data_IF_166345080585
#
_entry.id   IF_166345080585
#
_cell.length_a   1.000
_cell.length_b   1.000
_cell.length_c   1.000
_cell.angle_alpha   90.00
_cell.angle_beta   90.00
_cell.angle_gamma   90.00
#
_symmetry.space_group_name_H-M   'P 1'
#
loop_
_entity.id
_entity.type
_entity.pdbx_description
1 polymer ?
#
# COMPACT_ATOMS: atom_id res chain seq x y z
N UNK A 1 22.00 5.51 -19.00
CA UNK A 1 20.80 5.66 -19.42
C UNK A 1 20.28 4.55 -18.44
N UNK A 2 19.32 6.11 -17.71
CA UNK A 2 19.05 6.25 -15.97
C UNK A 2 18.03 4.93 -15.84
N UNK A 3 18.79 3.77 -15.11
CA UNK A 3 18.70 2.20 -15.07
C UNK A 3 17.31 2.39 -13.53
N UNK A 4 16.91 3.90 -13.79
CA UNK A 4 15.38 4.26 -12.55
C UNK A 4 14.34 4.44 -13.05
N UNK A 5 13.88 4.15 -14.43
CA UNK A 5 12.80 4.32 -14.38
C UNK A 5 11.90 2.74 -14.18
N UNK A 6 10.90 2.45 -13.59
CA UNK A 6 10.15 1.71 -13.29
C UNK A 6 8.80 1.76 -13.87
N UNK A 7 8.51 1.40 -14.70
CA UNK A 7 6.78 1.07 -15.01
C UNK A 7 5.78 0.58 -14.21
N UNK A 8 4.52 0.75 -13.78
CA UNK A 8 3.92 0.21 -13.06
C UNK A 8 2.66 0.67 -13.66
N UNK A 9 1.74 -0.80 -13.68
CA UNK A 9 0.67 -1.34 -14.34
C UNK A 9 -0.36 -1.01 -13.03
N UNK A 10 -1.37 -0.06 -13.25
CA UNK A 10 -2.43 -0.35 -11.87
C UNK A 10 -3.23 -1.89 -12.06
N UNK A 11 -3.35 -2.68 -11.51
CA UNK A 11 -4.61 -3.42 -11.60
C UNK A 11 -5.68 -3.74 -10.31
N UNK A 12 -5.55 -3.10 -9.27
CA UNK A 12 -6.64 -2.94 -8.08
C UNK A 12 -6.31 -1.49 -7.80
N UNK A 13 -7.61 -0.98 -7.32
CA UNK A 13 -7.98 0.62 -6.41
C UNK A 13 -8.71 -0.16 -5.71
N UNK A 14 -8.13 0.47 -4.01
CA UNK A 14 -9.49 0.36 -3.11
C UNK A 14 -9.59 1.64 -2.56
N UNK A 15 -10.71 2.00 -2.47
CA UNK A 15 -11.15 3.25 -1.18
C UNK A 15 -11.77 2.62 -0.53
N UNK A 16 -11.09 3.31 0.89
CA UNK A 16 -11.45 2.83 2.12
C UNK A 16 -12.06 4.61 2.84
N UNK A 17 -13.10 3.93 3.49
CA UNK A 17 -13.86 5.11 4.52
C UNK A 17 -13.64 4.87 5.86
N UNK A 18 -13.16 5.95 6.76
CA UNK A 18 -12.92 5.22 7.87
C UNK A 18 -13.77 5.91 8.56
N UNK A 19 -14.60 5.83 9.52
CA UNK A 19 -15.87 6.79 10.53
C UNK A 19 -15.15 7.55 11.09
N UNK A 20 -15.30 9.09 10.75
CA UNK A 20 -15.01 10.13 11.83
C UNK A 20 -13.51 10.39 11.43
N UNK A 21 -13.75 9.94 9.58
CA UNK A 21 -12.23 10.48 9.25
C UNK A 21 -13.06 11.47 8.19
N UNK A 22 -12.21 12.72 7.62
CA UNK A 22 -12.80 13.62 6.96
C UNK A 22 -12.28 13.41 5.70
N UNK A 23 -11.40 12.13 5.26
CA UNK A 23 -10.76 12.28 3.90
C UNK A 23 -10.95 10.31 3.70
N UNK A 24 -10.90 9.91 2.48
CA UNK A 24 -10.77 9.03 2.25
C UNK A 24 -9.46 8.04 1.88
N UNK A 25 -9.05 6.68 2.32
CA UNK A 25 -7.89 6.18 2.64
C UNK A 25 -8.13 5.55 0.97
N UNK A 26 -7.52 5.89 -0.05
CA UNK A 26 -6.76 5.13 -1.37
C UNK A 26 -5.56 4.60 -1.60
N UNK A 27 -5.97 3.65 -1.87
CA UNK A 27 -5.04 2.36 -1.91
C UNK A 27 -5.19 1.97 -3.10
N UNK A 28 -3.78 0.92 -4.05
CA UNK A 28 -4.05 0.10 -5.45
C UNK A 28 -2.65 -0.95 -4.89
N UNK A 29 -3.08 -1.92 -6.01
CA UNK A 29 -1.98 -2.60 -6.23
C UNK A 29 -1.63 -2.19 -7.45
N UNK A 30 -0.37 -2.76 -7.69
CA UNK A 30 0.36 -1.98 -9.06
C UNK A 30 1.42 -3.86 -9.02
N UNK A 31 1.45 -4.04 -10.73
CA UNK A 31 2.03 -4.94 -11.49
C UNK A 31 3.34 -3.92 -11.83
N UNK A 32 4.33 -4.89 -11.31
CA UNK A 32 5.63 -4.12 -11.96
C UNK A 32 6.06 -4.83 -13.16
N UNK A 33 6.12 -3.39 -14.20
CA UNK A 33 6.64 -3.91 -15.57
C UNK A 33 8.29 -3.81 -15.67
N UNK A 34 8.72 -5.22 -16.00
CA UNK A 34 10.34 -5.11 -16.35
C UNK A 34 10.53 -5.30 -17.92
N UNK A 35 11.80 -4.08 -18.40
CA UNK A 35 11.80 -3.82 -19.57
C UNK A 35 13.04 -4.86 -19.64
N UNK A 36 13.54 -5.89 -19.09
CA UNK A 36 15.23 -6.75 -19.69
C UNK A 36 14.96 -8.06 -18.16
N UNK A 37 14.04 -8.15 -17.30
CA UNK A 37 14.60 -9.01 -16.29
C UNK A 37 13.30 -9.51 -15.30
N UNK A 38 13.58 -10.73 -14.82
CA UNK A 38 12.69 -11.50 -14.13
C UNK A 38 12.21 -11.12 -12.70
N UNK A 39 11.30 -10.16 -12.44
CA UNK A 39 10.75 -9.51 -11.10
C UNK A 39 10.29 -10.66 -10.35
N UNK A 40 11.13 -10.99 -9.05
CA UNK A 40 11.19 -11.93 -8.33
C UNK A 40 9.63 -11.26 -7.06
N UNK A 41 9.24 -10.39 -7.20
CA UNK A 41 7.92 -10.00 -6.40
C UNK A 41 7.33 -8.81 -7.53
N UNK A 42 6.63 -9.37 -8.48
CA UNK A 42 5.89 -8.31 -9.31
C UNK A 42 5.41 -7.77 -9.22
N UNK A 43 4.10 -7.75 -7.94
CA UNK A 43 3.25 -6.67 -7.18
C UNK A 43 3.43 -6.36 -6.05
N UNK A 44 3.21 -4.88 -6.00
CA UNK A 44 3.27 -4.39 -5.10
C UNK A 44 1.97 -3.59 -4.58
N UNK A 45 1.96 -2.76 -3.60
CA UNK A 45 0.45 -2.26 -3.12
C UNK A 45 0.72 -1.19 -2.28
N UNK A 46 0.40 0.00 -2.62
CA UNK A 46 0.31 1.18 -2.13
C UNK A 46 -0.65 1.80 -1.90
N UNK A 47 -0.32 2.61 -0.31
CA UNK A 47 -1.51 3.43 0.09
C UNK A 47 -1.06 4.23 0.60
N UNK A 48 -2.16 6.12 0.77
CA UNK A 48 -2.33 7.08 0.62
C UNK A 48 -1.98 7.54 2.25
N UNK A 49 -2.12 6.70 3.02
CA UNK A 49 -2.04 7.03 4.35
C UNK A 49 -1.44 6.12 5.20
N UNK A 50 -0.77 6.39 6.29
CA UNK A 50 -0.51 5.15 7.16
C UNK A 50 -1.40 5.93 8.65
N UNK A 51 -1.60 4.88 9.62
CA UNK A 51 -2.26 4.94 11.15
C UNK A 51 -1.63 4.20 11.82
N UNK A 52 -1.88 4.71 13.03
CA UNK A 52 -1.69 3.57 14.28
C UNK A 52 -2.60 2.79 14.10
N UNK A 53 -1.86 1.28 15.01
CA UNK A 53 -3.11 0.33 15.08
C UNK A 53 -3.38 0.06 16.61
N UNK A 54 -2.69 0.63 17.22
CA UNK A 54 -3.56 0.93 18.60
C UNK A 54 -3.30 2.41 19.33
N UNK A 55 -4.18 2.82 20.16
CA UNK A 55 -4.18 4.14 20.81
C UNK A 55 -2.62 4.36 21.52
N UNK A 56 -2.26 3.49 21.87
CA UNK A 56 -0.61 3.37 23.06
C UNK A 56 0.25 2.83 21.61
N UNK A 57 -0.07 2.82 20.78
CA UNK A 57 1.37 3.06 19.55
C UNK A 57 2.35 4.30 19.56
N UNK A 58 2.87 4.26 20.27
CA UNK A 58 3.70 5.47 20.11
C UNK A 58 4.49 6.46 18.90
N UNK A 59 3.90 5.60 17.65
CA UNK A 59 4.34 5.47 16.45
C UNK A 59 3.24 4.97 15.53
N UNK A 60 3.18 5.91 13.93
CA UNK A 60 2.55 5.59 12.93
C UNK A 60 3.09 3.98 12.52
N UNK A 61 2.21 2.71 11.92
CA UNK A 61 3.03 1.81 11.49
C UNK A 61 3.33 2.40 9.67
N UNK A 62 3.81 1.68 9.59
CA UNK A 62 4.32 1.56 8.05
C UNK A 62 4.81 0.29 7.72
N UNK A 63 4.27 -0.62 6.95
CA UNK A 63 4.29 -1.64 6.20
C UNK A 63 5.92 -2.49 6.30
N UNK A 64 6.54 -3.16 6.72
CA UNK A 64 7.38 -3.26 6.43
C UNK A 64 8.02 -4.17 4.80
N UNK A 65 6.68 -5.05 4.63
CA UNK A 65 6.31 -5.42 3.43
C UNK A 65 5.23 -5.26 2.42
N UNK A 66 5.38 -4.56 1.32
CA UNK A 66 4.36 -4.46 0.38
C UNK A 66 4.34 -5.03 -0.91
N UNK A 67 5.36 -6.09 -0.73
CA UNK A 67 5.58 -6.88 -2.19
C UNK A 67 4.95 -8.41 -2.06
N UNK A 68 4.43 -9.00 -3.09
CA UNK A 68 4.43 -10.44 -3.50
C UNK A 68 4.52 -10.81 -4.80
N UNK A 69 4.69 -12.01 -4.37
CA UNK A 69 4.67 -12.95 -5.68
C UNK A 69 3.09 -13.10 -6.43
N UNK A 70 2.36 -13.12 -6.08
CA UNK A 70 0.88 -13.04 -6.71
C UNK A 70 0.03 -12.06 -6.24
N UNK A 71 -1.03 -11.72 -7.33
CA UNK A 71 -1.87 -10.55 -6.90
C UNK A 71 -3.04 -10.35 -5.73
N UNK A 72 -3.21 -12.10 -5.13
CA UNK A 72 -3.68 -12.63 -4.78
C UNK A 72 -3.19 -11.95 -3.08
N UNK A 73 -1.85 -12.78 -3.11
CA UNK A 73 -0.96 -12.74 -2.10
C UNK A 73 -0.86 -11.08 -1.52
N UNK A 74 -0.91 -10.14 -2.58
CA UNK A 74 -0.64 -9.25 -2.60
C UNK A 74 -2.06 -8.30 -1.99
N UNK A 75 -3.54 -8.94 -2.35
CA UNK A 75 -4.22 -8.36 -2.28
C UNK A 75 -4.93 -8.63 -0.64
N UNK A 76 -4.54 -10.04 -0.30
CA UNK A 76 -4.68 -10.58 1.27
C UNK A 76 -3.61 -9.70 2.12
N UNK A 77 -2.38 -8.93 1.87
CA UNK A 77 -1.80 -8.47 2.97
C UNK A 77 -2.44 -6.61 2.31
N UNK A 78 -2.81 -6.35 1.38
CA UNK A 78 -3.52 -4.52 2.09
C UNK A 78 -4.79 -5.20 2.09
N UNK A 79 -6.01 -5.84 2.13
CA UNK A 79 -6.56 -6.04 2.52
C UNK A 79 -7.02 -6.16 4.40
N UNK A 80 -5.87 -6.89 4.70
CA UNK A 80 -5.39 -7.46 5.49
C UNK A 80 -5.13 -5.86 7.05
N UNK A 81 -4.15 -4.89 6.12
CA UNK A 81 -3.60 -3.39 6.82
C UNK A 81 -5.04 -3.05 6.65
N UNK A 82 -5.63 -2.85 5.76
CA UNK A 82 -7.67 -1.72 5.59
C UNK A 82 -8.04 -2.25 6.26
N UNK A 83 -8.36 -3.83 6.66
CA UNK A 83 -9.33 -4.07 8.07
C UNK A 83 -9.10 -3.67 9.48
N UNK A 84 -7.24 -3.69 9.79
CA UNK A 84 -6.78 -2.78 10.83
C UNK A 84 -6.53 -1.15 10.80
N UNK A 85 -6.71 -0.43 9.66
CA UNK A 85 -6.94 0.88 9.61
C UNK A 85 -8.04 1.45 10.35
N UNK A 86 -7.54 2.18 10.92
CA UNK A 86 -8.16 3.32 12.16
C UNK A 86 -8.32 4.80 12.16
N UNK A 87 -8.98 5.60 12.61
CA UNK A 87 -8.95 7.09 12.43
C UNK A 87 -8.12 7.59 13.81
N UNK A 88 -7.08 7.12 13.49
CA UNK A 88 -5.79 7.30 15.22
C UNK A 88 -4.47 7.74 14.52
N UNK A 89 -3.99 8.55 14.99
CA UNK A 89 -2.48 9.08 14.25
C UNK A 89 -2.23 8.68 12.50
N UNK A 90 -3.32 9.08 11.81
CA UNK A 90 -3.12 9.31 10.53
C UNK A 90 -2.26 10.42 9.63
N UNK A 91 -1.60 9.64 8.75
CA UNK A 91 -0.27 10.63 8.20
C UNK A 91 -0.31 10.42 6.73
N UNK A 92 -0.12 11.00 6.17
CA UNK A 92 -0.37 10.87 4.62
C UNK A 92 1.36 10.69 4.06
N UNK A 93 1.06 9.24 3.05
CA UNK A 93 1.91 9.03 2.71
C UNK A 93 2.77 9.79 1.20
N UNK A 94 3.83 10.43 1.43
CA UNK A 94 3.90 11.07 0.41
C UNK A 94 4.85 10.93 -0.84
N UNK A 95 4.36 8.90 -0.85
CA UNK A 95 5.15 8.46 -2.17
C UNK A 95 4.04 7.68 -2.53
N UNK A 96 2.36 8.17 -2.41
CA UNK A 96 1.44 7.90 -3.12
C UNK A 96 1.22 7.98 -4.65
#
# INVERSE_FOLDING_TARGET
>A
MDENNRIQEVVKEYILEVDDLDISIRARIVKILNLGTEIIHPYEWQISHYCKQTETAGTTYTPSNMHADTLESCEIQLIGYLKSFRNIGVIENGYY
#
